data_IF_136342190252
#
_entry.id   IF_136342190252
#
_cell.length_a   1.000
_cell.length_b   1.000
_cell.length_c   1.000
_cell.angle_alpha   90.00
_cell.angle_beta   90.00
_cell.angle_gamma   90.00
#
_symmetry.space_group_name_H-M   'P 1'
#
loop_
_entity.id
_entity.type
_entity.pdbx_description
1 polymer ?
#
# COMPACT_ATOMS: atom_id res chain seq x y z
N UNK A 1 22.02 26.91 0.58
CA UNK A 1 21.48 26.23 -0.25
C UNK A 1 21.19 24.43 0.51
N UNK A 2 20.04 25.09 0.95
CA UNK A 2 19.88 23.68 2.29
C UNK A 2 19.87 22.57 1.12
N UNK A 3 20.49 21.54 2.10
CA UNK A 3 20.54 19.96 1.93
C UNK A 3 18.91 19.02 1.00
N UNK A 4 18.36 19.89 0.80
CA UNK A 4 16.87 19.29 1.18
C UNK A 4 16.61 18.32 0.39
N UNK A 5 17.51 18.39 -1.01
CA UNK A 5 17.06 17.37 -2.10
C UNK A 5 17.84 16.20 -1.57
N UNK A 6 19.39 16.28 -1.31
CA UNK A 6 19.71 15.23 -0.64
C UNK A 6 19.23 14.48 0.67
N UNK A 7 18.76 15.07 1.39
CA UNK A 7 17.94 14.27 2.21
C UNK A 7 16.55 13.38 1.81
N UNK A 8 15.76 14.35 0.86
CA UNK A 8 15.05 13.73 -0.03
C UNK A 8 15.53 12.22 -0.94
N UNK A 9 16.30 12.30 -0.79
CA UNK A 9 16.95 11.15 -1.59
C UNK A 9 17.90 10.11 -0.93
N UNK A 10 18.07 11.11 0.49
CA UNK A 10 18.67 9.66 1.10
C UNK A 10 17.67 8.67 1.66
N UNK A 11 16.45 9.58 2.07
CA UNK A 11 15.15 8.74 2.48
C UNK A 11 14.77 8.12 1.54
N UNK A 12 14.74 8.12 0.20
CA UNK A 12 13.98 7.76 -0.77
C UNK A 12 15.04 6.45 -0.86
N UNK A 13 16.25 6.31 -0.77
CA UNK A 13 17.49 5.45 -0.91
C UNK A 13 16.93 3.58 0.62
N UNK A 14 16.76 4.67 1.42
CA UNK A 14 16.27 3.58 2.67
C UNK A 14 14.88 3.21 2.47
N UNK A 15 13.47 3.83 1.86
CA UNK A 15 12.64 3.19 1.98
C UNK A 15 13.01 1.98 0.76
N UNK A 16 13.15 2.22 -0.19
CA UNK A 16 14.18 1.12 -1.44
C UNK A 16 14.15 0.27 -1.08
N UNK A 17 15.62 0.74 0.21
CA UNK A 17 16.10 -0.54 0.76
C UNK A 17 15.21 -1.08 1.85
N UNK A 18 14.08 -0.40 2.58
CA UNK A 18 13.53 -1.43 3.51
C UNK A 18 12.60 -2.20 2.60
N UNK A 19 11.99 -1.63 1.50
CA UNK A 19 10.88 -2.41 0.78
C UNK A 19 11.85 -3.71 -0.20
N UNK A 20 12.32 -3.75 -0.25
CA UNK A 20 13.27 -4.73 -1.31
C UNK A 20 13.67 -5.91 0.35
N UNK A 21 13.25 -5.70 1.26
CA UNK A 21 13.04 -6.87 1.97
C UNK A 21 11.34 -7.89 2.19
N UNK A 22 10.80 -6.71 1.61
CA UNK A 22 9.46 -7.13 1.77
C UNK A 22 8.47 -7.17 0.66
N UNK A 23 9.08 -8.10 -0.09
CA UNK A 23 8.80 -8.88 -1.45
C UNK A 23 7.47 -9.87 -1.50
N UNK A 24 7.03 -9.89 -0.18
CA UNK A 24 5.08 -10.79 0.32
C UNK A 24 4.17 -9.33 0.30
N UNK A 25 5.05 -8.36 0.72
CA UNK A 25 3.55 -7.01 0.74
C UNK A 25 4.07 -6.06 -0.20
N UNK A 26 5.15 -6.73 -1.16
CA UNK A 26 4.50 -6.00 -2.37
C UNK A 26 3.16 -6.46 -3.20
N UNK A 27 3.56 -8.20 -3.34
CA UNK A 27 2.80 -9.13 -3.63
C UNK A 27 1.43 -8.85 -3.46
N UNK A 28 1.08 -8.95 -1.78
CA UNK A 28 -0.33 -8.12 -1.72
C UNK A 28 -0.63 -7.42 -2.08
N UNK A 29 0.03 -5.97 -2.11
CA UNK A 29 -0.37 -4.28 -2.57
C UNK A 29 -0.68 -4.94 -3.90
N UNK A 30 -0.19 -5.54 -5.24
CA UNK A 30 -0.35 -5.77 -6.41
C UNK A 30 -0.85 -6.64 -6.92
N UNK A 31 -1.39 -7.32 -5.64
CA UNK A 31 -2.55 -8.15 -5.89
C UNK A 31 -4.08 -7.67 -5.55
N UNK A 32 -3.67 -7.24 -4.62
CA UNK A 32 -5.48 -5.91 -4.57
C UNK A 32 -5.19 -4.74 -5.36
N UNK A 33 -4.49 -4.21 -5.74
CA UNK A 33 -4.34 -3.89 -6.88
C UNK A 33 -5.61 -4.11 -7.88
N UNK A 34 -5.25 -5.70 -8.41
CA UNK A 34 -6.13 -6.17 -9.25
C UNK A 34 -7.47 -6.58 -8.73
N UNK A 35 -7.73 -6.85 -7.65
CA UNK A 35 -9.03 -6.80 -6.35
C UNK A 35 -10.23 -5.39 -6.72
N UNK A 36 -9.11 -4.24 -7.27
CA UNK A 36 -9.59 -2.46 -6.84
C UNK A 36 -10.41 -3.22 -8.20
N UNK A 37 -10.17 -3.76 -9.32
CA UNK A 37 -11.23 -3.48 -10.32
C UNK A 37 -12.73 -4.47 -10.03
N UNK A 38 -12.56 -5.43 -8.74
CA UNK A 38 -13.74 -5.75 -7.94
C UNK A 38 -14.36 -4.78 -6.56
N UNK A 39 -14.02 -3.32 -7.15
CA UNK A 39 -14.46 -1.91 -6.68
C UNK A 39 -15.95 -2.22 -5.90
N UNK A 40 -16.67 -2.43 -7.07
CA UNK A 40 -18.22 -2.46 -6.48
C UNK A 40 -18.36 -3.53 -4.88
N UNK A 41 -17.72 -4.66 -5.53
CA UNK A 41 -17.73 -5.74 -4.14
C UNK A 41 -17.64 -5.27 -2.98
N UNK A 42 -15.94 -4.68 -2.50
CA UNK A 42 -15.50 -4.42 -1.58
C UNK A 42 -16.79 -3.07 -0.72
N UNK A 43 -17.51 -2.18 -1.70
CA UNK A 43 -17.90 -1.24 -1.50
C UNK A 43 -19.30 -1.69 -0.55
N UNK A 44 -19.80 -2.56 -1.04
CA UNK A 44 -20.89 -3.48 -0.70
C UNK A 44 -20.67 -4.56 0.25
N UNK A 45 -19.79 -5.04 0.98
CA UNK A 45 -19.39 -5.81 1.70
C UNK A 45 -18.83 -5.36 2.87
N UNK A 46 -17.89 -3.95 3.00
CA UNK A 46 -17.67 -3.08 4.13
C UNK A 46 -18.26 -1.69 3.92
N UNK A 47 -19.88 -1.16 4.07
CA UNK A 47 -19.99 -0.18 3.92
C UNK A 47 -19.35 0.92 4.65
N UNK A 48 -18.90 1.75 4.94
CA UNK A 48 -17.72 2.73 5.64
C UNK A 48 -16.30 2.57 5.70
N UNK A 49 -15.67 1.73 5.12
CA UNK A 49 -14.35 1.72 5.07
C UNK A 49 -13.83 2.54 4.08
N UNK A 50 -12.83 3.59 4.26
CA UNK A 50 -12.48 4.07 3.29
C UNK A 50 -11.66 2.84 2.42
N UNK A 51 -11.71 3.13 1.06
CA UNK A 51 -10.97 2.52 0.05
C UNK A 51 -9.27 2.56 -0.23
N UNK A 52 -9.32 1.04 -0.10
CA UNK A 52 -7.37 1.61 -0.14
C UNK A 52 -6.92 2.54 -0.90
N UNK A 53 -5.86 3.37 -0.66
CA UNK A 53 -5.59 4.44 -1.22
C UNK A 53 -5.07 3.76 -2.57
N UNK A 54 -4.90 5.03 -3.93
CA UNK A 54 -4.44 4.50 -4.93
C UNK A 54 -3.31 3.75 -5.19
N UNK A 55 -2.73 3.00 -4.80
CA UNK A 55 -1.28 2.19 -4.68
C UNK A 55 -0.28 2.46 -5.86
N UNK A 56 0.45 3.98 -6.17
CA UNK A 56 1.38 4.16 -7.27
C UNK A 56 2.55 3.59 -6.48
N UNK A 57 2.86 2.23 -7.04
CA UNK A 57 3.73 1.40 -6.44
C UNK A 57 5.02 1.99 -6.57
N UNK A 58 5.03 3.48 -7.43
CA UNK A 58 6.46 4.04 -7.99
C UNK A 58 7.20 5.16 -6.88
N UNK A 59 5.90 5.15 -6.04
CA UNK A 59 6.33 6.61 -4.85
C UNK A 59 6.49 5.53 -3.33
N UNK A 60 7.67 6.01 -2.77
CA UNK A 60 8.11 5.26 -1.34
C UNK A 60 6.49 5.76 -0.55
N UNK A 61 6.48 7.05 -0.33
CA UNK A 61 5.09 6.88 0.29
C UNK A 61 4.00 6.70 0.50
N UNK A 62 3.90 6.66 -0.61
CA UNK A 62 2.15 5.69 -1.32
C UNK A 62 2.12 4.43 -0.68
N UNK A 63 3.44 3.81 -0.86
CA UNK A 63 3.63 2.26 -0.50
C UNK A 63 3.93 1.84 0.94
N UNK A 64 4.75 3.12 1.85
CA UNK A 64 4.31 2.74 3.18
C UNK A 64 2.41 2.93 3.51
N UNK A 65 2.19 3.93 2.89
CA UNK A 65 0.68 4.30 2.90
C UNK A 65 -0.28 3.06 2.92
N UNK A 66 -0.12 2.50 1.63
CA UNK A 66 -0.93 1.38 1.29
C UNK A 66 -0.39 0.04 2.40
N UNK A 67 0.73 -0.27 2.47
CA UNK A 67 1.12 -1.29 3.62
C UNK A 67 0.80 -1.24 5.08
N UNK A 68 0.60 0.21 5.29
CA UNK A 68 -0.12 0.59 6.72
C UNK A 68 -1.74 -0.22 6.67
N UNK A 69 -2.24 0.68 5.69
CA UNK A 69 -3.81 0.68 5.51
C UNK A 69 -4.27 -0.98 5.36
N UNK A 70 -2.97 -1.85 4.28
CA UNK A 70 -3.90 -3.36 4.59
C UNK A 70 -3.23 -4.02 5.40
N UNK A 71 -2.48 -3.38 6.51
CA UNK A 71 -2.09 -4.11 7.99
C UNK A 71 -3.56 -4.28 8.74
N UNK A 72 -3.64 -2.84 8.95
CA UNK A 72 -5.05 -2.23 9.68
C UNK A 72 -6.15 -3.12 9.19
N UNK A 73 -6.39 -3.57 7.88
CA UNK A 73 -7.49 -3.50 7.28
C UNK A 73 -7.29 -5.25 7.22
N UNK A 74 -5.80 -6.07 7.48
CA UNK A 74 -6.02 -7.22 7.16
C UNK A 74 -6.82 -8.25 7.67
N UNK A 75 -7.28 -8.40 9.01
CA UNK A 75 -8.53 -9.37 9.61
C UNK A 75 -9.95 -9.26 8.36
N UNK A 76 -10.14 -7.87 7.85
CA UNK A 76 -11.73 -7.61 7.51
C UNK A 76 -11.26 -8.27 5.72
N UNK A 77 -10.26 -7.98 5.08
CA UNK A 77 -10.28 -8.83 3.82
C UNK A 77 -10.18 -9.59 3.88
N UNK A 78 -9.11 -10.65 4.85
CA UNK A 78 -9.24 -12.09 5.23
C UNK A 78 -10.73 -12.98 4.98
N UNK A 79 -11.51 -11.89 5.69
CA UNK A 79 -13.13 -12.60 6.13
C UNK A 79 -13.96 -12.32 4.70
N UNK A 80 -13.42 -11.29 3.76
CA UNK A 80 -14.11 -11.26 2.43
C UNK A 80 -13.57 -12.08 1.24
N UNK A 81 -12.36 -12.75 1.54
CA UNK A 81 -11.48 -13.73 0.38
C UNK A 81 -11.37 -15.01 1.20
N UNK A 82 -12.42 -15.18 2.19
CA UNK A 82 -12.64 -16.70 2.38
C UNK A 82 -14.12 -17.17 2.44
#
# INVERSE_FOLDING_TARGET
>A
MLHVTCATNGLHRVAKQVRSHFSTVDKLIANVKQLQVCYNFFKNELPGVNLPPESIITRWWTWISAAAYYYEKLHSIHHIIE
#
